data_IF_721180142223
#
_entry.id   IF_721180142223
#
_cell.length_a   1.000
_cell.length_b   1.000
_cell.length_c   1.000
_cell.angle_alpha   90.00
_cell.angle_beta   90.00
_cell.angle_gamma   90.00
#
_symmetry.space_group_name_H-M   'P 1'
#
loop_
_entity.id
_entity.type
_entity.pdbx_description
1 polymer ?
#
# COMPACT_ATOMS: atom_id res chain seq x y z
N UNK A 1 -6.33 10.56 10.36
CA UNK A 1 -6.62 12.14 9.87
C UNK A 1 -6.77 12.01 8.46
N UNK A 2 -8.42 11.79 8.31
CA UNK A 2 -8.97 12.12 6.93
C UNK A 2 -8.79 13.25 6.03
N UNK A 3 -8.72 14.00 6.53
CA UNK A 3 -8.65 15.03 5.84
C UNK A 3 -7.75 15.71 5.24
N UNK A 4 -6.58 15.19 5.24
CA UNK A 4 -4.87 15.43 4.64
C UNK A 4 -4.99 14.41 3.55
N UNK A 5 -5.50 13.82 3.24
CA UNK A 5 -5.74 12.70 2.19
C UNK A 5 -6.71 13.03 0.73
N UNK A 6 -8.03 13.72 2.05
CA UNK A 6 -8.89 14.33 0.71
C UNK A 6 -8.11 15.93 0.18
N UNK A 7 -7.48 16.06 0.76
CA UNK A 7 -6.69 17.56 0.49
C UNK A 7 -5.45 17.46 -0.43
N UNK A 8 -4.70 16.41 -0.35
CA UNK A 8 -3.74 15.81 -1.19
C UNK A 8 -4.17 15.28 -2.51
N UNK A 9 -5.39 14.83 -2.30
CA UNK A 9 -6.65 13.90 -4.24
C UNK A 9 -6.74 15.58 -4.30
N UNK A 10 -7.50 16.37 -3.64
CA UNK A 10 -8.24 17.64 -4.29
C UNK A 10 -7.13 18.60 -5.06
N UNK A 11 -5.67 19.03 -4.50
CA UNK A 11 -4.80 19.31 -4.61
C UNK A 11 -3.70 19.03 -6.03
N UNK A 12 -3.85 17.47 -6.57
CA UNK A 12 -2.85 17.01 -7.51
C UNK A 12 -3.59 15.50 -8.09
N UNK A 13 -4.85 15.43 -7.80
CA UNK A 13 -5.28 14.61 -8.63
C UNK A 13 -4.86 13.15 -8.40
N UNK A 14 -5.27 11.99 -9.04
CA UNK A 14 -4.89 10.68 -9.55
C UNK A 14 -3.31 10.55 -9.35
N UNK A 15 -2.48 11.57 -10.09
CA UNK A 15 -1.15 11.25 -10.11
C UNK A 15 -0.32 11.49 -8.81
N UNK A 16 -0.27 12.02 -8.11
CA UNK A 16 -0.41 12.09 -6.12
C UNK A 16 -0.14 10.99 -5.96
N UNK A 17 -1.80 10.03 -6.13
CA UNK A 17 -1.69 8.87 -5.56
C UNK A 17 -0.40 7.54 -5.95
N UNK A 18 -0.44 8.03 -7.50
CA UNK A 18 0.79 6.92 -7.62
C UNK A 18 2.05 7.59 -7.63
N UNK A 19 2.05 9.13 -7.36
CA UNK A 19 3.72 9.14 -6.77
C UNK A 19 4.02 8.23 -5.66
N UNK A 20 5.75 7.97 -5.58
CA UNK A 20 6.42 7.18 -4.78
C UNK A 20 7.05 7.98 -4.51
N UNK A 21 7.05 8.25 -2.82
CA UNK A 21 7.78 9.04 -1.81
C UNK A 21 9.03 8.61 -2.07
N UNK A 22 10.36 8.98 -1.56
CA UNK A 22 11.73 8.36 -1.35
C UNK A 22 12.29 6.60 -1.41
N UNK A 23 11.44 6.25 -0.75
CA UNK A 23 11.06 4.68 -0.46
C UNK A 23 10.33 3.98 -1.17
N UNK A 24 9.93 4.37 -2.37
CA UNK A 24 9.19 3.73 -3.22
C UNK A 24 8.01 3.89 -2.60
N UNK A 25 7.20 4.18 -1.37
CA UNK A 25 5.93 4.23 -1.21
C UNK A 25 4.91 4.80 -1.47
N UNK A 26 3.66 4.55 -1.61
CA UNK A 26 2.45 5.38 -2.36
C UNK A 26 1.61 5.66 -1.04
N UNK A 27 0.59 6.80 -1.44
CA UNK A 27 -0.11 7.18 -0.27
C UNK A 27 -1.07 5.87 0.40
N UNK A 28 -1.31 4.49 -0.79
CA UNK A 28 -2.06 3.51 -0.24
C UNK A 28 -1.36 2.57 0.43
N UNK A 29 -0.31 2.47 0.37
CA UNK A 29 0.77 2.09 1.22
C UNK A 29 0.93 2.40 2.63
N UNK A 30 1.52 3.46 2.73
CA UNK A 30 1.21 4.40 3.93
C UNK A 30 0.23 4.02 4.59
N UNK A 31 -1.28 4.46 4.29
CA UNK A 31 -2.64 4.16 5.19
C UNK A 31 -2.37 2.80 5.39
N UNK A 32 -1.80 1.70 4.62
CA UNK A 32 -2.09 0.56 4.62
C UNK A 32 -1.15 -0.10 6.00
N UNK A 33 -0.30 0.62 5.86
CA UNK A 33 1.01 0.37 7.22
C UNK A 33 -0.07 1.14 8.17
N UNK A 34 -0.35 1.94 8.41
CA UNK A 34 -0.53 2.61 9.71
C UNK A 34 -2.25 2.53 9.54
N UNK A 35 -2.77 0.98 9.09
CA UNK A 35 -4.24 0.62 9.18
C UNK A 35 -5.50 1.31 9.02
N UNK A 36 -5.52 2.64 8.63
CA UNK A 36 -6.69 3.43 8.30
C UNK A 36 -7.30 2.71 7.03
N UNK A 37 -7.96 1.69 7.33
CA UNK A 37 -9.08 1.32 6.20
C UNK A 37 -10.26 2.18 5.56
N UNK A 38 -10.82 3.33 5.80
CA UNK A 38 -11.52 4.25 5.43
C UNK A 38 -10.44 5.14 4.10
N UNK A 39 -9.06 5.55 4.39
CA UNK A 39 -8.17 6.00 3.61
C UNK A 39 -7.90 4.73 2.90
N UNK A 40 -7.84 3.82 2.99
CA UNK A 40 -7.40 2.41 2.14
C UNK A 40 -8.44 2.39 0.89
N UNK A 41 -9.86 2.63 1.36
CA UNK A 41 -10.98 2.74 0.81
C UNK A 41 -11.50 3.84 -0.29
N UNK A 42 -10.74 4.85 0.27
CA UNK A 42 -11.03 6.24 -0.47
C UNK A 42 -10.13 6.02 -1.39
N UNK A 43 -8.71 5.48 -1.45
CA UNK A 43 -7.59 5.68 -2.28
C UNK A 43 -7.89 4.54 -3.42
N UNK A 44 -8.56 3.75 -3.04
CA UNK A 44 -8.95 2.42 -3.80
C UNK A 44 -9.93 2.83 -4.70
N UNK A 45 -10.73 3.82 -4.56
CA UNK A 45 -12.10 4.32 -4.88
C UNK A 45 -11.37 5.15 -6.16
N UNK A 46 -10.57 5.63 -5.80
CA UNK A 46 -9.63 7.08 -6.50
C UNK A 46 -8.79 6.09 -7.54
N UNK A 47 -7.54 5.41 -7.03
CA UNK A 47 -6.41 5.40 -7.36
C UNK A 47 -6.84 3.74 -8.55
N UNK A 48 -7.90 2.75 -8.07
CA UNK A 48 -7.88 1.70 -8.44
C UNK A 48 -6.82 0.45 -8.14
N UNK A 49 -6.84 -0.41 -9.23
CA UNK A 49 -6.09 -1.55 -9.36
C UNK A 49 -4.59 -1.50 -9.31
N UNK A 50 -4.00 -0.59 -10.11
CA UNK A 50 -2.61 -0.14 -10.24
C UNK A 50 -1.60 0.12 -9.01
N UNK A 51 -3.12 0.96 -7.93
CA UNK A 51 -2.71 1.98 -6.60
C UNK A 51 -2.08 0.21 -6.02
N UNK A 52 -2.88 -0.48 -5.82
CA UNK A 52 -2.90 -2.08 -4.92
C UNK A 52 -1.85 -2.77 -5.29
N UNK A 53 -1.11 -2.53 -6.77
CA UNK A 53 -0.23 -3.34 -7.58
C UNK A 53 1.40 -3.06 -6.83
N UNK A 54 1.34 -1.65 -7.04
CA UNK A 54 2.48 -1.13 -6.74
C UNK A 54 3.18 -1.46 -5.61
N UNK A 55 4.94 -1.34 -6.18
CA UNK A 55 5.61 -1.97 -4.80
C UNK A 55 6.40 -1.12 -4.44
N UNK A 56 7.18 -1.37 -3.24
CA UNK A 56 7.51 0.02 -2.98
C UNK A 56 9.34 -0.49 -3.14
N UNK A 57 10.75 0.19 -3.04
CA UNK A 57 11.84 -0.16 -3.03
C UNK A 57 12.18 -1.47 -2.63
N UNK A 58 11.52 -2.17 -1.61
CA UNK A 58 11.84 -3.36 -0.53
C UNK A 58 11.05 -4.23 -1.38
N UNK A 59 10.01 -4.05 -2.47
CA UNK A 59 8.96 -5.23 -3.56
C UNK A 59 7.67 -5.32 -2.71
N UNK A 60 7.37 -4.79 -1.41
CA UNK A 60 6.04 -4.83 -0.43
C UNK A 60 5.60 -4.01 -1.26
N UNK A 61 4.29 -4.43 -1.43
CA UNK A 61 2.67 -4.06 -1.49
C UNK A 61 2.05 -3.29 -0.68
N UNK A 62 1.22 -2.43 -0.67
CA UNK A 62 0.28 -2.29 0.68
C UNK A 62 -0.52 -3.34 1.47
N UNK A 63 -0.64 -3.87 0.78
CA UNK A 63 -1.26 -5.75 1.40
C UNK A 63 -0.36 -6.00 2.37
N UNK A 64 1.01 -6.09 1.82
CA UNK A 64 2.10 -7.11 2.61
C UNK A 64 2.20 -6.28 3.90
N UNK A 65 2.38 -4.64 3.69
CA UNK A 65 2.78 -4.04 4.65
C UNK A 65 1.91 -3.56 5.70
N UNK A 66 0.40 -3.82 5.14
CA UNK A 66 -0.59 -4.33 6.55
C UNK A 66 -0.51 -5.28 7.19
N UNK A 67 -0.04 -6.64 6.65
CA UNK A 67 0.28 -7.82 6.81
C UNK A 67 0.97 -7.65 8.35
N UNK A 68 2.35 -7.11 7.29
CA UNK A 68 3.21 -6.87 8.70
C UNK A 68 3.16 -6.08 10.16
N UNK A 69 2.36 -5.77 9.78
CA UNK A 69 1.69 -4.70 10.99
C UNK A 69 0.55 -5.00 11.60
N UNK A 70 0.01 -6.08 11.20
CA UNK A 70 -1.34 -6.56 11.99
C UNK A 70 -2.73 -6.06 11.25
N UNK A 71 -2.85 -5.19 10.74
CA UNK A 71 -3.91 -4.83 10.36
C UNK A 71 -4.86 -5.08 9.78
N UNK A 72 -5.46 -6.65 10.03
CA UNK A 72 -6.30 -7.70 9.54
C UNK A 72 -7.49 -6.78 8.79
N UNK A 73 -8.28 -5.90 9.41
CA UNK A 73 -9.26 -5.21 8.44
C UNK A 73 -8.79 -4.98 6.85
N UNK A 74 -7.36 -3.83 6.75
CA UNK A 74 -6.89 -3.30 5.67
C UNK A 74 -6.43 -4.63 4.58
N UNK A 75 -6.07 -5.69 5.50
CA UNK A 75 -5.69 -6.95 4.19
C UNK A 75 -7.11 -7.38 4.08
N UNK A 76 -8.12 -7.80 5.05
CA UNK A 76 -9.28 -8.53 4.27
C UNK A 76 -10.16 -7.64 2.99
N UNK A 77 -9.50 -6.42 3.19
CA UNK A 77 -10.70 -5.54 2.19
C UNK A 77 -9.39 -5.44 0.85
N UNK A 78 -8.15 -5.25 1.01
CA UNK A 78 -7.35 -5.76 -0.27
C UNK A 78 -7.31 -7.08 -1.24
N UNK A 79 -7.35 -8.16 -0.38
CA UNK A 79 -7.57 -9.28 -0.49
C UNK A 79 -8.86 -9.51 -1.53
N UNK A 80 -10.07 -8.62 -0.58
CA UNK A 80 -11.39 -8.82 -1.61
C UNK A 80 -11.17 -8.18 -2.85
N UNK A 81 -10.48 -6.94 -2.66
CA UNK A 81 -10.49 -5.87 -4.31
C UNK A 81 -9.38 -6.63 -4.91
N UNK A 82 -9.04 -7.28 -4.58
CA UNK A 82 -7.76 -7.97 -5.63
C UNK A 82 -8.21 -9.71 -6.13
N UNK A 83 -8.69 -10.18 -5.73
CA UNK A 83 -9.40 -11.71 -6.42
C UNK A 83 -7.77 -12.49 -7.15
N UNK A 84 -6.15 -11.99 -6.20
CA UNK A 84 -5.06 -12.07 -6.88
C UNK A 84 -5.43 -13.66 -5.76
N UNK A 85 -5.27 -14.71 -6.41
CA UNK A 85 -4.56 -15.67 -6.33
C UNK A 85 -3.58 -15.85 -5.62
N UNK A 86 -3.50 -15.70 -4.34
CA UNK A 86 -3.00 -16.58 -2.95
C UNK A 86 -1.80 -17.93 -3.96
N UNK A 87 -0.95 -17.19 -5.08
CA UNK A 87 0.63 -18.43 -5.26
C UNK A 87 1.26 -18.06 -3.86
N UNK A 88 1.43 -18.65 -3.18
CA UNK A 88 2.73 -18.91 -2.25
C UNK A 88 3.81 -19.20 -2.50
N UNK A 89 4.20 -18.93 -3.39
CA UNK A 89 6.08 -19.11 -4.12
C UNK A 89 6.32 -17.47 -4.27
N UNK A 90 7.42 -17.68 -3.52
CA UNK A 90 8.84 -16.64 -3.27
C UNK A 90 9.26 -16.74 -2.05
N UNK A 91 9.77 -17.68 -1.44
CA UNK A 91 11.36 -17.53 -0.97
C UNK A 91 12.14 -16.19 -1.50
N UNK A 92 12.31 -14.92 -0.95
CA UNK A 92 13.45 -13.95 -1.01
C UNK A 92 14.20 -13.31 0.00
N UNK A 93 14.67 -13.97 0.73
CA UNK A 93 16.08 -13.66 1.35
C UNK A 93 15.99 -12.15 1.53
N UNK A 94 15.36 -11.66 3.02
CA UNK A 94 15.73 -10.61 3.54
C UNK A 94 17.84 -11.04 4.69
N UNK A 95 18.23 -11.07 3.96
CA UNK A 95 19.44 -11.05 4.94
C UNK A 95 19.91 -9.66 4.77
N UNK A 96 20.18 -9.37 6.49
CA UNK A 96 20.57 -7.91 6.62
C UNK A 96 21.83 -7.50 6.53
N UNK A 97 22.01 -6.82 5.12
CA UNK A 97 23.12 -6.33 5.24
C UNK A 97 24.12 -5.10 6.52
N UNK A 98 24.69 -5.80 6.82
CA UNK A 98 25.88 -5.12 8.38
C UNK A 98 27.26 -4.85 6.82
N UNK A 99 27.43 -3.18 7.25
CA UNK A 99 28.52 -3.12 6.39
C UNK A 99 30.01 -3.05 7.06
N UNK A 100 30.85 -3.96 6.76
CA UNK A 100 31.85 -3.84 6.96
C UNK A 100 32.94 -2.49 7.68
#
# INVERSE_FOLDING_TARGET
HLEVVEHLVVQGGRELLMAKEENGGTALMIASQKGHLEVVHHLMEKGGLELAKAKNTSGKTARDLASSEGHLGVVKYLREMHGIDSSPDSDSDDEPQQPS
#
